data_IF_587103578290
#
_entry.id   IF_587103578290
#
_cell.length_a   1.000
_cell.length_b   1.000
_cell.length_c   1.000
_cell.angle_alpha   90.00
_cell.angle_beta   90.00
_cell.angle_gamma   90.00
#
_symmetry.space_group_name_H-M   'P 1'
#
loop_
_entity.id
_entity.type
_entity.pdbx_description
1 polymer ?
#
# COMPACT_ATOMS: atom_id res chain seq x y z
N UNK A 1 -29.54 -5.13 9.96
CA UNK A 1 -28.27 -4.79 9.01
C UNK A 1 -28.30 -4.51 7.71
N UNK A 2 -28.14 -3.09 6.52
CA UNK A 2 -28.53 -3.05 5.48
C UNK A 2 -27.54 -3.92 5.30
N UNK A 3 -28.05 -4.57 3.82
CA UNK A 3 -27.38 -5.71 2.89
C UNK A 3 -26.73 -4.25 2.07
N UNK A 4 -25.33 -4.55 1.95
CA UNK A 4 -24.68 -3.73 1.24
C UNK A 4 -24.28 -4.95 -0.39
N UNK A 5 -25.14 -4.06 -1.46
CA UNK A 5 -25.07 -5.07 -2.76
C UNK A 5 -23.44 -4.45 -3.32
N UNK A 6 -22.86 -5.38 -4.02
CA UNK A 6 -21.42 -5.09 -4.03
C UNK A 6 -21.16 -5.46 -5.72
N UNK A 7 -21.00 -4.94 -7.19
CA UNK A 7 -20.71 -5.28 -8.11
C UNK A 7 -19.68 -5.43 -8.26
N UNK A 8 -19.35 -6.31 -9.34
CA UNK A 8 -17.67 -6.41 -10.11
C UNK A 8 -18.18 -5.70 -11.64
N UNK A 9 -17.22 -4.42 -11.37
CA UNK A 9 -17.06 -3.69 -12.39
C UNK A 9 -15.90 -3.76 -14.19
N UNK A 10 -15.44 -4.72 -13.90
CA UNK A 10 -14.63 -5.31 -14.92
C UNK A 10 -14.94 -7.06 -15.31
N UNK A 11 -14.35 -7.64 -16.19
CA UNK A 11 -14.32 -9.03 -16.74
C UNK A 11 -12.51 -9.23 -17.48
N UNK A 12 -12.94 -10.37 -17.11
CA UNK A 12 -11.04 -10.86 -17.34
C UNK A 12 -11.42 -11.23 -18.91
N UNK A 13 -10.77 -11.35 -19.73
CA UNK A 13 -9.98 -12.20 -21.01
C UNK A 13 -10.54 -13.92 -20.73
N UNK A 14 -10.94 -14.56 -21.46
CA UNK A 14 -11.31 -16.05 -21.02
C UNK A 14 -9.79 -17.00 -21.45
N UNK A 15 -8.97 -16.42 -22.38
CA UNK A 15 -7.72 -17.01 -22.83
C UNK A 15 -6.64 -15.81 -22.31
N UNK A 16 -5.88 -15.91 -21.42
CA UNK A 16 -4.67 -15.21 -20.64
C UNK A 16 -3.76 -14.76 -21.60
N UNK A 17 -2.91 -15.77 -22.53
CA UNK A 17 -1.80 -15.57 -23.14
C UNK A 17 -2.00 -15.43 -24.76
N UNK A 18 -2.81 -14.46 -24.95
CA UNK A 18 -2.95 -14.49 -26.73
C UNK A 18 -2.16 -12.85 -27.14
N UNK A 19 -1.40 -13.41 -27.73
CA UNK A 19 -0.38 -12.40 -28.13
C UNK A 19 -0.76 -11.25 -28.96
N UNK A 20 -1.58 -11.04 -29.99
CA UNK A 20 -2.86 -10.17 -30.82
C UNK A 20 -3.00 -9.29 -29.80
N UNK A 21 -3.75 -9.71 -28.67
CA UNK A 21 -4.62 -9.04 -27.55
C UNK A 21 -3.79 -8.35 -26.74
N UNK A 22 -2.48 -8.80 -26.52
CA UNK A 22 -1.69 -8.78 -25.67
C UNK A 22 -0.89 -7.66 -26.34
N UNK A 23 -0.81 -7.41 -27.47
CA UNK A 23 0.25 -6.36 -28.15
C UNK A 23 -0.78 -4.99 -28.53
N UNK A 24 -2.21 -5.39 -28.29
CA UNK A 24 -3.17 -4.37 -28.54
C UNK A 24 -3.66 -3.64 -27.30
N UNK A 25 -3.75 -4.57 -26.26
CA UNK A 25 -3.49 -4.10 -24.76
C UNK A 25 -2.86 -3.09 -24.23
N UNK A 26 -1.07 -3.62 -24.93
CA UNK A 26 -0.18 -2.17 -24.64
C UNK A 26 -0.08 -1.00 -25.45
N UNK A 27 -0.63 -0.92 -26.66
CA UNK A 27 -0.81 0.09 -27.49
C UNK A 27 -1.86 0.90 -26.94
N UNK A 28 -2.93 0.72 -26.70
CA UNK A 28 -3.88 1.44 -26.03
C UNK A 28 -3.46 1.65 -24.88
N UNK A 29 -2.60 0.99 -23.70
CA UNK A 29 -2.22 1.55 -22.79
C UNK A 29 -1.06 2.53 -22.57
N UNK A 30 -0.29 2.68 -23.45
CA UNK A 30 0.17 3.69 -24.21
C UNK A 30 0.28 4.74 -24.62
N UNK A 31 -0.66 4.71 -25.19
CA UNK A 31 -1.50 5.86 -26.02
C UNK A 31 -2.17 6.60 -24.95
N UNK A 32 -2.95 5.72 -24.09
CA UNK A 32 -3.93 6.63 -23.38
C UNK A 32 -3.55 6.64 -21.80
N UNK A 33 -1.85 6.29 -21.78
CA UNK A 33 -1.58 6.40 -20.60
C UNK A 33 -2.17 5.67 -19.22
N UNK A 34 -2.59 4.34 -19.32
CA UNK A 34 -3.19 3.37 -18.53
C UNK A 34 -2.30 3.33 -17.79
N UNK A 35 -2.49 2.78 -16.60
CA UNK A 35 -1.46 2.13 -15.09
C UNK A 35 -1.88 0.54 -15.33
N UNK A 36 -2.78 0.03 -16.13
CA UNK A 36 -3.09 -1.38 -15.46
C UNK A 36 -4.10 -1.40 -16.79
N UNK A 37 -4.05 -3.07 -17.50
CA UNK A 37 -5.03 -3.74 -18.07
C UNK A 37 -6.48 -3.80 -17.81
N UNK A 38 -6.28 -3.50 -16.60
CA UNK A 38 -7.59 -3.51 -15.24
C UNK A 38 -8.67 -2.48 -15.81
N UNK A 39 -7.74 -1.12 -16.53
CA UNK A 39 -8.89 0.29 -16.71
C UNK A 39 -9.26 -0.41 -18.25
N UNK A 40 -8.72 -0.80 -19.05
CA UNK A 40 -9.11 -1.82 -20.41
C UNK A 40 -10.42 -2.35 -20.00
N UNK A 41 -10.01 -3.54 -19.53
CA UNK A 41 -11.12 -4.22 -19.28
C UNK A 41 -12.43 -4.20 -18.26
N UNK A 42 -12.37 -3.05 -17.30
CA UNK A 42 -13.41 -2.09 -17.14
C UNK A 42 -14.13 -1.41 -18.35
N UNK A 43 -13.52 -1.13 -19.19
CA UNK A 43 -14.23 -0.21 -20.41
C UNK A 43 -14.95 -1.00 -21.28
N UNK A 44 -13.97 -2.94 -21.28
CA UNK A 44 -14.81 -3.54 -22.33
C UNK A 44 -16.06 -3.97 -21.79
N UNK A 45 -16.12 -4.38 -20.46
CA UNK A 45 -16.72 -4.80 -20.52
C UNK A 45 -18.39 -3.78 -19.79
N UNK A 46 -18.10 -2.45 -19.42
CA UNK A 46 -18.88 -1.80 -19.73
C UNK A 46 -19.61 -1.55 -21.18
N UNK A 47 -18.65 -1.39 -22.11
CA UNK A 47 -19.06 -1.85 -23.39
C UNK A 47 -20.12 -2.86 -24.20
N UNK A 48 -19.18 -4.57 -23.57
CA UNK A 48 -20.36 -5.45 -23.58
C UNK A 48 -21.53 -5.28 -23.13
N UNK A 49 -22.07 -4.78 -22.13
CA UNK A 49 -23.26 -4.40 -21.45
C UNK A 49 -24.24 -3.42 -22.03
N UNK A 50 -23.31 -2.44 -23.11
CA UNK A 50 -24.14 -1.69 -23.62
C UNK A 50 -24.51 -2.21 -24.92
N UNK A 51 -23.70 -2.78 -26.05
CA UNK A 51 -24.35 -3.71 -26.92
C UNK A 51 -24.83 -4.81 -26.56
N UNK A 52 -24.95 -5.75 -25.19
CA UNK A 52 -25.83 -6.41 -25.19
C UNK A 52 -27.64 -5.77 -25.25
N UNK A 53 -27.61 -4.85 -24.00
CA UNK A 53 -29.03 -4.06 -24.39
C UNK A 53 -29.47 -3.63 -25.60
N UNK A 54 -28.51 -2.95 -26.52
CA UNK A 54 -28.54 -2.36 -27.95
C UNK A 54 -29.02 -3.77 -28.60
N UNK A 55 -28.17 -5.37 -28.83
CA UNK A 55 -28.62 -6.06 -29.37
C UNK A 55 -30.13 -6.49 -29.21
N UNK A 56 -30.92 -7.05 -27.75
CA UNK A 56 -31.89 -6.93 -27.03
C UNK A 56 -32.94 -6.24 -27.40
N UNK A 57 -32.58 -4.90 -27.81
CA UNK A 57 -33.70 -3.86 -27.93
C UNK A 57 -34.11 -3.73 -29.84
N UNK A 58 -32.82 -4.40 -30.81
CA UNK A 58 -33.04 -4.28 -31.99
C UNK A 58 -33.57 -5.41 -32.47
N UNK A 59 -33.81 -6.04 -31.75
CA UNK A 59 -34.41 -7.87 -31.99
C UNK A 59 -35.84 -7.51 -32.07
N UNK A 60 -36.34 -6.34 -31.04
CA UNK A 60 -37.75 -5.96 -31.08
C UNK A 60 -38.48 -5.26 -32.46
N UNK A 61 -39.57 -5.26 -32.48
CA UNK A 61 -39.83 -4.62 -33.94
C UNK A 61 -39.71 -2.63 -33.65
N UNK A 62 -39.84 -2.06 -34.95
CA UNK A 62 -39.48 -0.53 -34.73
C UNK A 62 -40.26 0.12 -33.71
N UNK A 63 -41.41 -0.09 -33.98
CA UNK A 63 -42.41 0.44 -33.50
C UNK A 63 -42.64 0.17 -32.00
N UNK A 64 -41.76 -0.67 -30.91
CA UNK A 64 -42.27 -1.56 -29.70
C UNK A 64 -41.92 -0.27 -28.56
N UNK A 65 -42.45 0.06 -27.96
CA UNK A 65 -42.80 1.27 -26.73
C UNK A 65 -41.44 0.96 -25.95
N UNK A 66 -40.95 -0.46 -25.57
CA UNK A 66 -39.53 -0.67 -25.03
C UNK A 66 -38.40 0.09 -25.48
N UNK A 67 -38.28 -0.61 -26.92
CA UNK A 67 -37.46 -0.32 -27.93
C UNK A 67 -37.21 1.49 -27.82
N UNK A 68 -38.17 1.88 -28.26
CA UNK A 68 -38.63 3.50 -28.71
C UNK A 68 -37.85 4.15 -27.03
N UNK A 69 -38.08 3.86 -25.86
CA UNK A 69 -38.15 4.51 -24.99
C UNK A 69 -36.72 4.20 -24.18
N UNK A 70 -36.25 2.98 -23.83
CA UNK A 70 -34.76 2.59 -23.42
C UNK A 70 -33.57 3.02 -24.77
N UNK A 71 -34.25 2.70 -25.97
CA UNK A 71 -33.06 2.82 -27.24
C UNK A 71 -32.50 4.54 -27.38
N UNK A 72 -34.30 5.06 -27.03
CA UNK A 72 -33.50 6.51 -27.48
C UNK A 72 -32.40 7.43 -25.81
N UNK A 73 -33.41 6.49 -24.65
CA UNK A 73 -32.35 6.66 -23.32
C UNK A 73 -30.95 6.27 -23.36
N UNK A 74 -30.66 5.51 -23.81
CA UNK A 74 -29.16 4.59 -24.08
C UNK A 74 -28.60 5.83 -25.11
N UNK A 75 -29.15 6.15 -26.32
CA UNK A 75 -28.39 6.79 -27.13
C UNK A 75 -28.59 8.37 -26.76
N UNK A 76 -29.38 8.83 -25.82
CA UNK A 76 -28.98 10.29 -25.07
C UNK A 76 -28.02 10.37 -24.36
N UNK A 77 -27.84 8.90 -23.34
CA UNK A 77 -27.05 9.20 -22.77
C UNK A 77 -25.14 8.98 -23.12
N UNK A 78 -25.16 8.45 -23.86
CA UNK A 78 -23.64 7.98 -25.30
C UNK A 78 -23.76 9.56 -25.64
N UNK A 79 -24.64 10.15 -26.48
CA UNK A 79 -24.64 11.63 -26.87
C UNK A 79 -23.95 12.64 -25.53
N UNK A 80 -24.75 12.26 -24.72
CA UNK A 80 -24.45 13.62 -23.59
C UNK A 80 -22.60 13.21 -23.30
N UNK A 81 -21.92 11.89 -22.74
CA UNK A 81 -20.65 11.84 -22.67
C UNK A 81 -19.96 11.81 -23.79
N UNK A 82 -20.33 11.79 -25.03
CA UNK A 82 -19.28 12.11 -26.16
C UNK A 82 -19.08 11.18 -26.54
N UNK A 83 -19.24 9.98 -26.63
CA UNK A 83 -18.97 8.63 -27.19
C UNK A 83 -19.58 8.52 -28.62
N UNK A 84 -20.54 8.85 -28.43
CA UNK A 84 -21.44 8.98 -30.18
C UNK A 84 -21.63 10.29 -30.51
N UNK A 85 -21.33 10.30 -31.59
CA UNK A 85 -21.86 11.93 -32.55
C UNK A 85 -23.25 12.10 -32.78
N UNK A 86 -23.36 13.33 -32.83
CA UNK A 86 -25.04 13.87 -32.60
C UNK A 86 -25.55 13.45 -34.33
N UNK A 87 -24.65 12.90 -35.22
CA UNK A 87 -25.13 12.36 -36.29
C UNK A 87 -25.06 11.32 -36.44
N UNK A 88 -25.07 10.46 -35.04
CA UNK A 88 -25.20 8.58 -35.14
C UNK A 88 -26.50 8.69 -34.18
N UNK A 89 -27.64 9.07 -34.38
CA UNK A 89 -28.25 8.50 -33.39
C UNK A 89 -28.91 7.57 -33.67
N UNK A 90 -28.39 6.49 -34.04
CA UNK A 90 -29.61 5.31 -34.03
C UNK A 90 -28.89 3.86 -33.47
N UNK A 91 -29.40 2.81 -33.12
CA UNK A 91 -28.86 1.54 -32.36
C UNK A 91 -27.52 1.01 -33.39
N UNK A 92 -27.86 1.06 -34.50
CA UNK A 92 -26.60 0.22 -34.64
C UNK A 92 -25.22 0.80 -35.07
N UNK A 93 -25.56 2.13 -34.65
CA UNK A 93 -24.05 2.79 -34.62
C UNK A 93 -23.60 2.01 -33.30
N UNK A 94 -24.35 2.05 -31.94
CA UNK A 94 -23.94 1.72 -30.50
C UNK A 94 -23.60 -0.08 -30.74
N UNK A 95 -23.55 -0.64 -31.53
CA UNK A 95 -22.96 -1.85 -32.35
C UNK A 95 -21.11 -2.01 -32.35
N UNK A 96 -21.23 -0.79 -33.19
CA UNK A 96 -20.12 -0.24 -33.94
C UNK A 96 -19.10 0.42 -32.54
N UNK A 97 -19.54 0.93 -31.45
CA UNK A 97 -18.64 1.64 -31.01
C UNK A 97 -17.45 0.90 -30.59
N UNK A 98 -15.76 1.33 -30.37
CA UNK A 98 -15.15 0.60 -29.86
C UNK A 98 -14.52 0.93 -28.48
N UNK A 99 -13.43 0.83 -27.97
CA UNK A 99 -12.74 1.04 -26.35
C UNK A 99 -12.26 2.43 -26.54
N UNK A 100 -11.99 2.66 -27.54
CA UNK A 100 -10.99 3.97 -27.87
C UNK A 100 -12.05 5.14 -27.64
N UNK A 101 -12.95 4.88 -28.07
CA UNK A 101 -14.62 5.91 -27.97
C UNK A 101 -14.83 6.24 -26.83
N UNK A 102 -14.54 5.76 -25.99
CA UNK A 102 -14.64 5.70 -24.52
C UNK A 102 -13.31 6.48 -23.04
N UNK A 103 -11.97 6.23 -23.82
CA UNK A 103 -10.62 6.14 -23.21
C UNK A 103 -10.94 7.87 -24.15
N UNK A 104 -11.42 8.06 -25.03
CA UNK A 104 -11.31 9.46 -25.36
C UNK A 104 -11.82 10.71 -25.00
N UNK A 105 -12.94 9.93 -23.89
CA UNK A 105 -13.52 10.92 -23.04
C UNK A 105 -13.41 11.43 -22.10
N UNK A 106 -12.41 10.41 -21.30
CA UNK A 106 -11.74 10.60 -20.09
C UNK A 106 -10.87 12.00 -19.67
N UNK A 107 -11.07 12.75 -18.48
CA UNK A 107 -10.50 13.55 -18.26
C UNK A 107 -9.31 13.93 -18.54
N UNK A 108 -8.42 12.33 -18.29
CA UNK A 108 -6.91 12.83 -18.16
C UNK A 108 -6.73 12.72 -20.02
N UNK A 109 -7.48 12.38 -21.05
CA UNK A 109 -6.98 12.30 -22.83
C UNK A 109 -7.50 13.86 -22.73
N UNK A 110 -8.84 13.95 -22.34
CA UNK A 110 -8.76 15.16 -22.79
C UNK A 110 -8.30 16.86 -21.73
N UNK A 111 -7.30 16.12 -21.08
CA UNK A 111 -6.62 17.57 -20.03
C UNK A 111 -5.35 17.62 -21.20
N UNK A 112 -5.30 16.41 -21.70
CA UNK A 112 -3.68 16.64 -23.04
C UNK A 112 -4.18 17.16 -24.18
N UNK A 113 -5.43 16.93 -24.62
CA UNK A 113 -5.88 17.19 -25.98
C UNK A 113 -6.23 18.91 -25.67
N UNK A 114 -6.38 19.67 -24.67
CA UNK A 114 -6.53 20.60 -24.12
C UNK A 114 -5.08 21.68 -23.82
N UNK A 115 -4.42 20.69 -23.93
CA UNK A 115 -2.89 21.92 -24.19
C UNK A 115 -2.18 21.76 -23.01
N UNK A 116 -3.35 21.35 -21.67
CA UNK A 116 -3.35 21.75 -19.89
C UNK A 116 -2.08 20.92 -19.48
N UNK A 117 -1.87 19.71 -20.31
CA UNK A 117 -0.50 18.80 -20.31
C UNK A 117 0.27 18.49 -21.19
N UNK A 118 1.62 19.14 -21.33
CA UNK A 118 2.49 18.10 -22.13
C UNK A 118 2.73 16.64 -22.43
N UNK A 119 2.22 16.14 -22.18
CA UNK A 119 1.98 14.58 -22.06
C UNK A 119 1.05 13.85 -21.50
N UNK A 120 0.41 13.11 -21.52
CA UNK A 120 -0.54 12.02 -21.08
C UNK A 120 -0.58 11.95 -19.62
N UNK A 121 0.62 11.41 -19.59
CA UNK A 121 1.51 10.96 -17.63
C UNK A 121 1.42 12.05 -17.05
N UNK A 122 1.63 13.37 -17.71
CA UNK A 122 1.63 14.41 -16.93
C UNK A 122 0.30 15.20 -16.59
N UNK A 123 -0.59 14.57 -17.58
CA UNK A 123 -1.90 14.85 -17.31
C UNK A 123 -2.57 14.10 -16.14
N UNK A 124 -2.87 12.79 -16.10
CA UNK A 124 -2.31 11.84 -14.68
C UNK A 124 -2.03 12.92 -13.59
N UNK A 125 -0.43 12.99 -13.39
CA UNK A 125 -0.09 13.85 -12.50
C UNK A 125 -0.69 14.85 -11.77
N UNK A 126 -1.30 15.78 -12.95
CA UNK A 126 -1.84 17.02 -12.47
C UNK A 126 -3.02 17.00 -11.95
N UNK A 127 -3.57 15.73 -12.57
CA UNK A 127 -4.95 15.02 -12.06
C UNK A 127 -4.81 14.87 -10.61
N UNK A 128 -3.96 14.01 -10.39
CA UNK A 128 -3.67 13.12 -9.23
C UNK A 128 -3.04 13.76 -7.73
N UNK A 129 -2.59 15.10 -8.30
CA UNK A 129 -1.87 16.10 -7.20
C UNK A 129 -2.83 17.23 -7.23
N UNK A 130 -4.40 16.90 -7.41
CA UNK A 130 -5.14 17.98 -7.53
C UNK A 130 -4.79 19.49 -8.13
N UNK A 131 -4.21 19.64 -8.98
CA UNK A 131 -3.98 20.35 -10.14
C UNK A 131 -5.27 21.09 -11.08
N UNK A 132 -6.07 20.15 -11.10
CA UNK A 132 -7.07 20.34 -12.59
C UNK A 132 -8.77 20.25 -11.62
N UNK A 133 -9.46 21.67 -11.90
CA UNK A 133 -10.27 21.35 -11.84
C UNK A 133 -11.58 21.42 -13.22
N UNK A 134 -13.05 20.98 -13.14
CA UNK A 134 -13.72 21.00 -13.97
C UNK A 134 -15.12 21.62 -13.46
N UNK A 135 -14.93 22.87 -13.92
CA UNK A 135 -16.02 24.34 -13.67
C UNK A 135 -15.00 24.48 -12.34
N UNK A 136 -16.07 24.69 -11.26
CA UNK A 136 -15.31 24.91 -9.68
C UNK A 136 -14.84 23.99 -9.08
N UNK A 137 -14.92 22.72 -9.34
CA UNK A 137 -14.72 21.76 -9.09
C UNK A 137 -13.51 20.70 -8.78
N UNK A 138 -13.12 20.48 -7.88
CA UNK A 138 -11.48 19.38 -8.17
C UNK A 138 -11.63 18.39 -8.55
N UNK A 139 -11.20 17.76 -9.33
CA UNK A 139 -11.18 16.58 -9.62
C UNK A 139 -10.02 15.32 -9.82
N UNK A 140 -10.09 14.01 -8.64
CA UNK A 140 -8.41 14.23 -8.63
C UNK A 140 -8.49 12.45 -9.41
N UNK A 141 -9.38 11.85 -10.33
CA UNK A 141 -9.70 10.81 -10.79
C UNK A 141 -9.84 10.95 -12.15
N UNK A 142 -8.33 10.01 -12.51
CA UNK A 142 -8.32 10.10 -14.26
C UNK A 142 -9.23 9.62 -15.15
N UNK A 143 -9.95 8.69 -14.25
CA UNK A 143 -11.43 7.89 -15.10
C UNK A 143 -12.41 8.58 -15.36
N UNK A 144 -12.66 10.26 -14.81
CA UNK A 144 -13.39 11.02 -14.91
C UNK A 144 -14.08 10.99 -16.47
N UNK A 145 -15.26 10.52 -16.58
CA UNK A 145 -16.02 10.79 -17.70
C UNK A 145 -16.68 12.00 -18.13
N UNK A 146 -15.53 12.98 -19.02
CA UNK A 146 -15.97 14.77 -19.37
C UNK A 146 -17.25 14.39 -20.01
N UNK A 147 -17.76 15.11 -19.56
CA UNK A 147 -19.58 15.87 -20.08
C UNK A 147 -19.44 16.77 -21.76
N UNK A 148 -19.95 16.61 -22.74
CA UNK A 148 -19.75 17.77 -23.54
C UNK A 148 -19.62 18.96 -22.78
N UNK A 149 -20.65 19.35 -22.42
CA UNK A 149 -21.32 20.95 -21.30
C UNK A 149 -19.76 21.12 -20.87
N UNK A 150 -19.35 19.97 -20.44
CA UNK A 150 -18.16 20.60 -18.75
C UNK A 150 -16.90 20.54 -19.76
N UNK A 151 -16.91 19.93 -20.72
CA UNK A 151 -15.40 20.47 -21.26
C UNK A 151 -14.80 21.13 -21.30
N UNK A 152 -15.44 22.40 -21.75
CA UNK A 152 -15.47 24.01 -21.87
C UNK A 152 -14.35 24.36 -20.10
N UNK A 153 -15.11 23.77 -19.36
CA UNK A 153 -14.71 24.25 -18.42
C UNK A 153 -13.86 23.84 -17.21
N UNK A 154 -12.58 22.77 -18.04
CA UNK A 154 -12.00 21.88 -17.82
C UNK A 154 -10.25 23.19 -17.71
N UNK A 155 -10.25 23.30 -16.81
CA UNK A 155 -8.76 24.36 -16.42
C UNK A 155 -8.60 24.32 -15.03
N UNK A 156 -6.92 24.73 -15.02
CA UNK A 156 -6.46 24.33 -13.37
C UNK A 156 -7.56 24.76 -12.54
N UNK A 157 -6.96 24.23 -11.30
CA UNK A 157 -7.43 24.55 -10.03
C UNK A 157 -7.12 25.98 -9.32
N UNK A 158 -8.32 26.69 -9.22
CA UNK A 158 -8.26 28.14 -8.31
C UNK A 158 -6.77 28.37 -7.31
N UNK A 159 -6.93 27.08 -6.60
CA UNK A 159 -6.20 27.16 -5.04
C UNK A 159 -4.61 26.38 -5.59
N UNK A 160 -4.67 25.87 -6.75
CA UNK A 160 -3.06 25.26 -7.56
C UNK A 160 -2.15 26.41 -7.38
N UNK A 161 -0.94 25.93 -7.41
CA UNK A 161 -0.10 26.64 -8.14
C UNK A 161 0.00 27.48 -9.60
N UNK A 162 -0.32 26.41 -10.51
CA UNK A 162 -0.66 26.78 -11.84
C UNK A 162 -2.14 27.52 -12.40
N UNK A 163 -3.21 27.91 -11.19
CA UNK A 163 -3.97 28.16 -11.23
C UNK A 163 -4.16 29.84 -10.77
N UNK A 164 -2.84 30.26 -10.04
CA UNK A 164 -2.28 31.40 -9.50
C UNK A 164 -2.51 31.22 -7.89
N UNK A 165 -2.90 30.03 -7.48
CA UNK A 165 -2.87 29.40 -5.92
C UNK A 165 -1.31 30.04 -5.41
N UNK A 166 -1.72 29.73 -3.99
CA UNK A 166 -0.11 29.90 -3.27
C UNK A 166 0.90 28.47 -3.31
N UNK A 167 2.23 29.25 -3.99
CA UNK A 167 3.34 28.31 -4.49
C UNK A 167 3.39 27.68 -3.22
N UNK A 168 3.63 25.96 -4.13
CA UNK A 168 4.18 24.69 -3.53
C UNK A 168 5.09 24.61 -2.01
N UNK A 169 5.46 23.44 -1.31
CA UNK A 169 5.99 23.63 -0.13
C UNK A 169 7.53 23.51 -0.64
N UNK A 170 7.74 23.02 -1.55
CA UNK A 170 8.81 22.93 -2.30
C UNK A 170 9.49 24.26 -2.73
N UNK A 171 8.96 25.02 -3.54
CA UNK A 171 9.34 26.13 -4.12
C UNK A 171 9.38 26.99 -2.24
N UNK A 172 8.48 27.35 -1.54
CA UNK A 172 8.46 27.93 -0.27
C UNK A 172 9.62 27.41 0.30
N UNK A 173 10.04 26.53 0.16
CA UNK A 173 11.63 25.73 1.39
C UNK A 173 12.81 26.24 -0.04
N UNK A 174 12.81 26.53 -0.79
CA UNK A 174 13.79 26.68 -1.53
C UNK A 174 14.06 28.13 -1.74
N UNK A 175 12.74 29.27 -1.92
CA UNK A 175 12.92 30.48 -1.68
C UNK A 175 13.76 30.98 -0.58
N UNK A 176 13.26 30.40 0.91
CA UNK A 176 13.75 29.79 2.20
C UNK A 176 15.39 30.55 2.46
N UNK A 177 15.89 29.51 1.47
CA UNK A 177 17.03 28.69 1.47
C UNK A 177 17.75 29.88 0.68
N UNK A 178 17.02 30.82 -0.15
CA UNK A 178 17.82 31.71 -1.16
C UNK A 178 17.80 33.37 -0.30
N UNK A 179 17.56 33.20 0.86
CA UNK A 179 17.25 34.41 1.59
C UNK A 179 17.90 34.09 3.20
N UNK A 180 19.12 34.25 3.64
CA UNK A 180 20.26 34.49 4.92
C UNK A 180 20.56 32.85 5.27
N UNK A 181 21.49 32.39 5.18
CA UNK A 181 22.61 33.02 6.11
C UNK A 181 22.35 33.74 7.52
N UNK A 182 21.12 32.83 8.36
CA UNK A 182 20.69 32.66 9.66
C UNK A 182 21.08 31.24 9.89
N UNK A 183 21.37 31.04 10.86
CA UNK A 183 21.54 29.39 11.43
C UNK A 183 19.72 29.49 12.60
N UNK A 184 19.13 29.40 11.77
CA UNK A 184 17.48 29.46 12.51
C UNK A 184 17.67 27.79 12.35
N UNK A 185 17.92 27.58 13.92
CA UNK A 185 17.81 26.19 14.71
C UNK A 185 16.53 26.04 14.69
N UNK A 186 15.83 25.70 13.40
CA UNK A 186 14.73 25.20 13.44
C UNK A 186 14.09 24.16 14.66
N UNK A 187 13.46 24.65 15.46
CA UNK A 187 13.14 24.15 16.70
C UNK A 187 12.63 22.48 16.33
N UNK A 188 13.37 21.79 16.05
CA UNK A 188 12.86 20.16 15.79
C UNK A 188 12.37 19.77 17.08
N UNK A 189 10.98 19.62 17.03
CA UNK A 189 10.34 19.67 17.67
C UNK A 189 10.29 18.16 18.75
N UNK A 190 10.06 17.76 19.79
CA UNK A 190 10.78 16.36 20.30
C UNK A 190 10.76 15.10 19.67
N UNK A 191 9.24 15.29 18.77
CA UNK A 191 9.11 13.87 17.84
C UNK A 191 9.81 13.84 16.24
N UNK A 192 10.58 14.72 16.33
CA UNK A 192 11.13 15.38 14.73
C UNK A 192 11.87 13.83 14.63
N UNK A 193 11.95 13.40 13.47
CA UNK A 193 12.45 11.65 12.70
C UNK A 193 12.12 10.58 13.10
N UNK A 194 11.38 10.50 14.16
CA UNK A 194 10.34 9.24 14.48
C UNK A 194 9.04 8.55 14.00
N UNK A 195 9.28 9.14 12.23
CA UNK A 195 7.75 8.58 11.65
C UNK A 195 7.98 7.34 11.44
N UNK A 196 9.49 7.12 10.86
CA UNK A 196 9.68 5.71 10.67
C UNK A 196 10.12 4.64 12.04
N UNK A 197 11.02 5.19 13.17
CA UNK A 197 11.44 4.34 13.48
C UNK A 197 10.86 4.12 14.88
N UNK A 198 9.26 4.59 14.87
CA UNK A 198 8.09 4.71 15.75
C UNK A 198 6.56 3.65 15.09
N UNK A 199 7.40 3.58 13.62
CA UNK A 199 6.23 3.10 12.93
C UNK A 199 5.98 1.53 13.25
N UNK A 200 4.29 0.84 13.26
CA UNK A 200 4.23 -0.25 13.69
C UNK A 200 4.65 -1.17 12.65
N UNK A 201 4.59 -2.60 13.16
CA UNK A 201 5.26 -3.43 12.54
C UNK A 201 3.83 -3.87 11.27
N UNK A 202 4.05 -5.19 10.33
CA UNK A 202 3.24 -4.85 9.49
C UNK A 202 2.12 -5.95 9.93
N UNK A 203 0.38 -5.52 9.31
CA UNK A 203 -0.26 -5.93 10.01
C UNK A 203 -0.75 -6.14 11.45
N UNK A 204 0.02 -4.82 12.00
CA UNK A 204 0.19 -4.68 14.01
C UNK A 204 -0.83 -3.31 13.80
N UNK A 205 -1.45 -2.61 12.91
CA UNK A 205 -2.04 -1.71 13.17
C UNK A 205 -3.34 -2.09 13.47
N UNK A 206 -4.04 -1.01 14.48
CA UNK A 206 -4.62 -1.69 15.22
C UNK A 206 -4.66 -1.15 17.37
N UNK A 207 -6.24 -1.64 17.80
CA UNK A 207 -6.09 -1.90 19.02
C UNK A 207 -4.94 -2.69 19.93
N UNK A 208 -3.92 -2.50 20.93
CA UNK A 208 -2.99 -2.46 21.73
C UNK A 208 -3.76 -4.46 22.25
N UNK A 209 -3.19 -5.46 22.40
CA UNK A 209 -3.63 -6.37 22.77
C UNK A 209 -3.33 -6.48 24.26
N UNK A 210 -4.70 -7.01 25.16
CA UNK A 210 -4.87 -7.06 26.61
C UNK A 210 -3.47 -7.57 27.12
N UNK A 211 -2.78 -8.40 27.07
CA UNK A 211 -1.31 -8.98 27.09
C UNK A 211 -0.70 -8.16 27.36
N UNK A 212 -0.48 -7.32 26.68
CA UNK A 212 0.51 -5.90 26.73
C UNK A 212 0.38 -5.12 28.18
N UNK A 213 -0.87 -5.34 28.32
CA UNK A 213 -1.19 -4.40 29.60
C UNK A 213 -1.33 -5.44 30.88
N UNK A 214 -1.46 -6.15 31.08
CA UNK A 214 -1.30 -7.60 32.17
C UNK A 214 0.00 -7.87 32.24
N UNK A 215 0.69 -8.17 31.49
CA UNK A 215 2.48 -8.58 31.67
C UNK A 215 2.80 -7.42 32.97
N UNK A 216 3.26 -8.72 34.01
CA UNK A 216 3.76 -8.34 35.63
C UNK A 216 4.94 -8.31 35.14
N UNK A 217 5.53 -6.76 35.73
CA UNK A 217 7.23 -6.27 35.79
C UNK A 217 7.55 -6.33 36.96
N UNK A 218 8.65 -6.95 37.28
CA UNK A 218 9.23 -6.86 38.51
C UNK A 218 10.74 -6.14 39.15
N UNK A 219 11.04 -5.72 39.47
CA UNK A 219 12.24 -4.43 39.88
C UNK A 219 13.47 -5.45 39.75
N UNK A 220 14.28 -5.30 38.93
CA UNK A 220 15.15 -6.02 38.30
C UNK A 220 15.25 -6.92 37.60
N UNK A 221 13.72 -6.86 37.03
CA UNK A 221 13.88 -7.33 35.15
C UNK A 221 14.57 -6.80 34.15
N UNK A 222 15.15 -7.38 33.35
CA UNK A 222 15.69 -6.82 32.17
C UNK A 222 14.33 -6.49 31.13
N UNK A 223 14.52 -5.12 29.89
CA UNK A 223 13.28 -4.95 29.53
C UNK A 223 13.80 -4.22 28.47
N UNK A 224 13.62 -3.98 27.18
CA UNK A 224 13.36 -3.53 26.18
C UNK A 224 12.63 -2.37 25.99
N UNK A 225 13.05 -1.25 25.34
CA UNK A 225 12.29 0.07 25.44
C UNK A 225 12.17 0.59 23.55
N UNK A 226 10.68 -0.38 23.40
CA UNK A 226 10.04 -0.46 22.24
C UNK A 226 8.48 0.17 22.15
N UNK A 227 8.78 2.00 21.81
CA UNK A 227 8.10 2.25 21.31
C UNK A 227 6.69 2.15 20.55
N UNK A 228 5.82 2.17 21.16
CA UNK A 228 4.41 1.76 19.81
C UNK A 228 3.65 3.00 19.92
N UNK A 229 3.45 3.62 18.28
CA UNK A 229 3.06 4.86 17.66
C UNK A 229 1.65 4.87 17.89
N UNK A 230 1.01 3.91 18.79
CA UNK A 230 -0.16 4.50 18.69
C UNK A 230 -1.07 4.86 20.38
N UNK A 231 0.46 4.56 21.29
CA UNK A 231 -0.44 5.60 22.35
C UNK A 231 0.87 6.73 22.76
N UNK A 232 0.58 8.03 22.62
CA UNK A 232 1.20 8.90 23.05
C UNK A 232 2.26 9.04 24.28
N UNK A 233 1.06 8.66 25.56
CA UNK A 233 1.52 9.05 26.61
C UNK A 233 3.05 8.82 27.28
N UNK A 234 3.87 8.79 27.81
CA UNK A 234 4.62 7.99 28.27
C UNK A 234 5.84 7.66 27.12
N UNK A 235 5.83 7.93 26.03
CA UNK A 235 6.36 7.83 25.02
C UNK A 235 8.22 8.12 25.49
N UNK A 236 8.93 7.12 25.05
CA UNK A 236 10.62 7.19 24.93
C UNK A 236 11.13 8.38 24.07
N UNK A 237 11.82 9.30 24.56
CA UNK A 237 12.54 9.74 23.67
C UNK A 237 13.51 8.75 22.14
N UNK A 238 13.73 9.15 21.17
CA UNK A 238 13.70 8.14 20.22
C UNK A 238 15.37 7.82 20.43
N UNK A 239 16.65 8.36 21.20
CA UNK A 239 17.48 7.70 21.69
C UNK A 239 17.39 6.50 22.37
N UNK A 240 16.47 6.64 23.53
CA UNK A 240 16.47 4.97 23.80
C UNK A 240 15.11 4.57 23.58
N UNK A 241 14.68 4.31 22.39
CA UNK A 241 13.80 3.38 21.33
C UNK A 241 14.87 1.88 21.04
N UNK A 242 14.94 1.17 21.65
CA UNK A 242 15.76 0.07 21.38
C UNK A 242 16.50 -0.11 22.02
N UNK A 243 17.26 0.40 23.00
CA UNK A 243 17.74 0.10 24.40
C UNK A 243 17.25 -1.07 25.18
N UNK A 244 18.22 -1.64 25.62
CA UNK A 244 17.63 -2.74 27.10
C UNK A 244 18.60 -1.98 28.29
N UNK A 245 17.48 -2.22 28.64
CA UNK A 245 17.62 -1.45 30.56
C UNK A 245 17.74 -2.70 31.72
N UNK A 246 17.18 -1.97 32.94
CA UNK A 246 16.87 -2.63 34.11
C UNK A 246 15.97 -1.81 34.80
N UNK A 247 14.80 -2.52 35.08
CA UNK A 247 13.77 -2.18 35.69
C UNK A 247 14.42 -1.78 37.07
N UNK A 248 13.90 -0.20 37.77
CA UNK A 248 14.49 0.37 38.83
C UNK A 248 12.79 0.10 39.86
N UNK A 249 11.99 0.35 39.38
CA UNK A 249 10.46 0.82 40.15
C UNK A 249 9.46 0.57 38.80
N UNK A 250 8.25 -0.02 39.77
CA UNK A 250 7.13 -0.29 38.92
C UNK A 250 6.11 0.42 39.85
N UNK A 251 5.18 1.10 38.77
CA UNK A 251 3.67 1.44 39.05
C UNK A 251 2.90 1.20 38.94
N UNK A 252 1.60 1.68 39.16
CA UNK A 252 0.25 1.14 38.89
C UNK A 252 0.30 1.08 36.96
N UNK A 253 0.70 1.74 36.65
CA UNK A 253 0.31 2.30 35.05
C UNK A 253 2.09 2.69 34.19
N UNK A 254 2.96 2.37 34.81
CA UNK A 254 4.17 2.68 34.42
C UNK A 254 5.45 1.81 35.09
N UNK A 255 6.55 1.77 34.40
CA UNK A 255 7.71 1.12 34.34
C UNK A 255 9.01 1.63 34.52
N UNK A 256 9.44 2.42 35.58
CA UNK A 256 10.89 2.85 35.85
C UNK A 256 12.13 2.33 35.06
N UNK A 257 12.67 2.62 34.22
CA UNK A 257 13.89 1.92 33.60
C UNK A 257 15.28 2.44 33.19
N UNK A 258 16.24 1.67 34.27
CA UNK A 258 17.51 2.57 34.04
C UNK A 258 18.30 2.04 32.86
N UNK A 259 18.56 2.79 31.88
CA UNK A 259 19.65 2.70 30.68
C UNK A 259 20.64 3.68 30.48
N UNK A 260 21.93 2.93 29.87
CA UNK A 260 23.01 3.63 29.96
C UNK A 260 22.96 4.83 28.39
N UNK A 261 22.99 5.93 29.06
CA UNK A 261 23.16 6.98 27.74
C UNK A 261 24.80 7.09 27.71
N UNK A 262 25.29 7.20 26.80
CA UNK A 262 26.73 7.71 25.81
C UNK A 262 26.37 9.35 26.21
N UNK A 263 26.81 10.00 26.39
CA UNK A 263 27.00 11.40 26.61
C UNK A 263 28.71 12.07 26.48
N UNK A 264 29.12 12.81 25.69
CA UNK A 264 30.72 12.65 25.00
C UNK A 264 31.25 11.23 25.08
N UNK A 265 32.29 11.11 25.79
CA UNK A 265 33.60 10.04 26.16
C UNK A 265 33.02 9.12 27.50
N UNK A 266 31.78 9.73 27.63
CA UNK A 266 31.64 8.53 28.96
C UNK A 266 30.17 8.06 29.24
N UNK A 267 29.86 6.96 29.82
CA UNK A 267 28.06 6.42 30.25
C UNK A 267 27.60 7.62 31.31
N UNK A 268 26.62 7.52 31.24
CA UNK A 268 25.40 8.31 31.95
C UNK A 268 24.18 7.29 32.46
N UNK A 269 24.13 6.61 33.49
CA UNK A 269 22.85 6.11 33.91
C UNK A 269 21.55 7.01 34.04
N UNK A 270 20.56 6.88 32.91
CA UNK A 270 19.45 7.56 32.71
C UNK A 270 18.17 6.82 33.21
N UNK A 271 17.77 7.34 34.34
CA UNK A 271 15.93 6.89 34.80
C UNK A 271 14.86 7.59 33.62
N UNK A 272 14.54 6.39 33.41
CA UNK A 272 13.65 6.88 32.14
C UNK A 272 12.44 5.99 32.74
N UNK A 273 10.94 6.92 32.77
CA UNK A 273 9.73 6.41 33.15
C UNK A 273 8.77 6.27 31.49
N UNK A 274 8.74 5.07 31.78
CA UNK A 274 7.91 4.43 30.64
C UNK A 274 6.41 3.61 30.41
N UNK A 275 5.66 3.96 30.32
CA UNK A 275 4.31 3.24 30.17
C UNK A 275 4.54 2.08 29.50
N UNK A 276 3.84 0.74 30.03
CA UNK A 276 3.69 -0.59 29.49
C UNK A 276 3.55 -1.21 28.61
N UNK A 277 2.87 -0.19 27.59
CA UNK A 277 2.99 -0.45 26.12
C UNK A 277 4.30 -0.29 25.52
N UNK A 278 5.39 0.43 26.04
CA UNK A 278 6.28 1.00 25.27
C UNK A 278 7.54 -0.33 26.03
N UNK A 279 7.71 -1.08 26.56
CA UNK A 279 7.95 -1.68 27.44
C UNK A 279 7.89 -2.93 27.09
N UNK A 280 9.06 -4.04 26.89
CA UNK A 280 8.61 -5.34 26.46
C UNK A 280 10.06 -6.25 27.35
N UNK A 281 9.94 -6.98 28.18
CA UNK A 281 10.58 -8.26 28.73
C UNK A 281 11.98 -8.52 27.59
N UNK A 282 12.93 -8.69 28.29
CA UNK A 282 14.11 -8.85 27.04
C UNK A 282 14.45 -10.28 27.07
N UNK A 283 14.80 -11.06 25.92
CA UNK A 283 14.94 -12.19 25.36
C UNK A 283 16.30 -12.39 26.05
N UNK A 284 17.08 -11.29 26.18
CA UNK A 284 18.58 -11.44 26.02
C UNK A 284 19.46 -12.47 27.30
N UNK A 285 18.45 -12.93 28.48
CA UNK A 285 18.92 -13.33 29.26
C UNK A 285 18.48 -14.94 29.13
N UNK A 286 17.53 -15.05 28.21
CA UNK A 286 16.80 -16.57 28.24
C UNK A 286 17.25 -17.35 27.76
N UNK A 287 18.64 -17.76 27.21
CA UNK A 287 19.34 -18.12 26.07
C UNK A 287 20.23 -19.04 27.73
N UNK A 288 20.78 -17.85 28.55
CA UNK A 288 21.65 -18.40 29.30
C UNK A 288 20.68 -18.87 30.61
N UNK A 289 19.99 -18.41 30.99
CA UNK A 289 18.74 -19.12 31.81
C UNK A 289 18.49 -20.75 31.71
N UNK A 290 18.11 -21.14 30.34
CA UNK A 290 17.62 -22.12 29.77
C UNK A 290 18.99 -23.24 29.86
N UNK A 291 20.03 -22.56 29.53
CA UNK A 291 21.25 -23.19 29.64
C UNK A 291 21.91 -24.13 31.22
N UNK A 292 21.53 -23.15 32.08
CA UNK A 292 21.89 -23.31 33.41
C UNK A 292 20.78 -24.45 34.03
N UNK A 293 19.99 -24.39 33.30
CA UNK A 293 18.65 -25.50 33.43
C UNK A 293 19.20 -26.40 33.16
N UNK A 294 19.16 -26.87 31.81
CA UNK A 294 19.66 -27.79 30.91
C UNK A 294 21.23 -28.54 31.89
N UNK A 295 22.01 -27.83 31.75
CA UNK A 295 23.16 -28.26 32.23
C UNK A 295 22.94 -28.97 33.90
N UNK A 296 21.98 -28.12 34.77
CA UNK A 296 22.11 -28.38 35.82
C UNK A 296 21.07 -29.81 35.74
N UNK A 297 20.66 -30.40 34.79
CA UNK A 297 19.08 -31.35 34.31
C UNK A 297 20.03 -32.84 34.03
N UNK A 298 21.43 -32.23 32.85
CA UNK A 298 21.99 -33.37 32.71
C UNK A 298 23.40 -33.76 33.45
N UNK A 299 23.75 -32.40 34.28
CA UNK A 299 24.97 -33.08 35.33
C UNK A 299 24.19 -34.33 36.43
N UNK A 300 22.32 -33.90 36.87
CA UNK A 300 21.63 -34.58 37.93
C UNK A 300 21.75 -36.21 37.15
N UNK A 301 21.47 -36.44 35.81
CA UNK A 301 21.17 -37.29 35.21
C UNK A 301 22.52 -38.24 35.10
N UNK A 302 23.49 -37.78 34.57
CA UNK A 302 24.86 -38.11 34.52
C UNK A 302 25.56 -38.78 35.72
N UNK A 303 24.94 -38.31 36.97
CA UNK A 303 25.36 -38.49 38.77
C UNK A 303 24.14 -39.53 38.56
N UNK A 304 23.30 -39.68 38.15
CA UNK A 304 22.14 -40.54 38.56
C UNK A 304 22.53 -42.02 37.57
N UNK A 305 22.93 -41.92 36.26
CA UNK A 305 23.69 -43.34 35.36
C UNK A 305 25.15 -43.54 35.37
N UNK A 306 26.02 -42.51 36.24
CA UNK A 306 27.15 -42.68 37.06
C UNK A 306 28.20 -42.48 35.87
N UNK A 307 27.69 -41.10 34.74
CA UNK A 307 28.51 -41.08 33.48
C UNK A 307 29.18 -39.68 33.64
N UNK A 308 30.20 -39.46 33.15
CA UNK A 308 30.56 -38.32 32.91
C UNK A 308 30.00 -37.35 31.79
N UNK A 309 29.42 -36.26 32.06
CA UNK A 309 28.86 -34.94 30.89
C UNK A 309 29.92 -33.99 30.96
N UNK A 310 30.15 -33.98 29.40
CA UNK A 310 30.85 -32.31 29.12
C UNK A 310 29.90 -31.36 28.64
N UNK A 311 30.09 -30.82 29.36
CA UNK A 311 28.95 -29.03 29.42
C UNK A 311 29.41 -28.46 28.88
N UNK A 312 30.83 -28.07 27.88
CA UNK A 312 31.51 -26.88 26.68
C UNK A 312 30.94 -26.89 25.83
N UNK A 313 30.50 -25.83 25.61
CA UNK A 313 29.99 -24.92 24.06
C UNK A 313 30.84 -25.79 22.89
N UNK A 314 29.88 -26.38 21.76
CA UNK A 314 31.04 -27.10 20.99
C UNK A 314 30.13 -26.11 19.69
N UNK A 315 30.80 -25.66 18.42
CA UNK A 315 30.10 -25.28 17.60
C UNK A 315 29.40 -26.25 17.33
N UNK A 316 28.28 -26.20 16.33
CA UNK A 316 27.44 -26.79 15.11
C UNK A 316 28.35 -27.70 14.42
N UNK A 317 28.94 -28.83 14.68
CA UNK A 317 29.43 -29.28 13.62
C UNK A 317 28.75 -29.81 12.22
N UNK A 318 29.82 -30.07 10.79
CA UNK A 318 28.97 -30.51 9.62
C UNK A 318 27.88 -31.68 9.95
N UNK A 319 26.79 -32.21 9.14
CA UNK A 319 26.27 -32.86 8.78
C UNK A 319 27.17 -34.25 9.00
N UNK A 320 26.43 -35.17 9.81
CA UNK A 320 27.27 -36.41 9.33
C UNK A 320 27.15 -37.13 7.67
N UNK A 321 27.79 -37.39 7.40
CA UNK A 321 27.85 -37.72 5.89
C UNK A 321 27.27 -38.94 5.42
N UNK A 322 25.90 -39.00 5.26
CA UNK A 322 24.77 -39.95 4.98
C UNK A 322 24.89 -40.29 3.81
N UNK A 323 25.03 -41.75 3.63
CA UNK A 323 25.45 -42.36 2.36
C UNK A 323 23.58 -42.88 1.86
N UNK A 324 23.42 -41.99 0.91
CA UNK A 324 22.00 -41.82 0.12
C UNK A 324 21.84 -43.21 -0.42
N UNK A 325 21.09 -44.35 -0.31
CA UNK A 325 21.15 -45.73 -0.77
C UNK A 325 20.28 -45.34 -2.02
N UNK A 326 20.11 -46.06 -3.21
CA UNK A 326 19.45 -45.78 -4.86
C UNK A 326 18.23 -46.87 -4.55
N UNK A 327 17.97 -47.74 -3.32
CA UNK A 327 17.34 -48.61 -2.92
C UNK A 327 15.91 -48.05 -2.51
N UNK A 328 14.78 -47.88 -3.29
CA UNK A 328 13.58 -46.60 -3.28
C UNK A 328 13.49 -45.09 -2.65
N UNK A 329 15.21 -44.40 -3.59
CA UNK A 329 15.24 -43.22 -3.86
C UNK A 329 15.56 -42.85 -4.81
N UNK A 330 15.31 -43.55 -5.79
CA UNK A 330 15.69 -43.47 -7.13
C UNK A 330 16.06 -41.78 -7.24
N UNK A 331 17.44 -41.83 -7.91
CA UNK A 331 17.33 -40.10 -8.30
C UNK A 331 16.60 -39.55 -9.37
N UNK A 332 16.07 -38.72 -9.12
CA UNK A 332 14.52 -37.45 -9.95
C UNK A 332 15.96 -36.42 -10.64
N UNK A 333 15.85 -36.60 -11.96
CA UNK A 333 16.67 -35.24 -12.33
C UNK A 333 15.43 -34.17 -12.85
N UNK A 334 15.94 -33.49 -11.85
CA UNK A 334 15.60 -32.19 -11.61
C UNK A 334 15.64 -31.14 -12.87
N UNK A 335 15.28 -31.54 -13.86
CA UNK A 335 15.43 -29.96 -14.83
C UNK A 335 13.78 -28.32 -14.23
N UNK A 336 14.79 -27.21 -14.86
CA UNK A 336 13.83 -26.54 -14.43
C UNK A 336 12.49 -26.76 -15.49
N UNK A 337 11.36 -27.10 -15.23
CA UNK A 337 9.69 -27.06 -16.14
C UNK A 337 10.06 -26.40 -16.58
N UNK A 338 10.19 -25.85 -17.99
CA UNK A 338 9.33 -24.94 -19.06
C UNK A 338 8.25 -24.91 -19.34
N UNK A 339 8.18 -23.14 -18.57
CA UNK A 339 6.46 -22.74 -18.43
C UNK A 339 5.72 -23.72 -19.82
N UNK A 340 5.20 -24.59 -19.65
CA UNK A 340 4.38 -24.89 -20.21
C UNK A 340 2.61 -24.19 -20.37
N UNK A 341 2.71 -23.64 -20.85
CA UNK A 341 1.87 -22.69 -22.01
C UNK A 341 0.43 -23.43 -22.32
N UNK A 342 0.49 -25.08 -21.61
CA UNK A 342 -0.96 -25.90 -22.20
C UNK A 342 -2.31 -25.10 -21.69
N UNK A 343 -2.85 -24.20 -22.43
CA UNK A 343 -4.36 -24.07 -22.87
C UNK A 343 -4.92 -25.03 -23.49
#
# INVERSE_FOLDING_TARGET
MAIHTNNQTYSVPKQPYESARLDAELKLAGEYGLKNKREIYRIGFQLSKIRRAARDLLTRDDKDEKRLFEGNALIRRLVRVGVLGEDKMKLDYVLALRIEDFLERRLQTQVFKLGLARSIHHARVLITQRHIAVGKQIVNIPSFMVRLDSQKHIDFAPKSPYGGGRAGRVKRKNSGKGSEEGDEEEERGYRSGTRYMFQRDFKKHGAIPLSTYLKVYKVGDIVDIKANGSIQKGMPHKYYHGKTGIVYNVTKSSVGVIVNKVVGNRYIEKKVNLRVEHVKHSACRQEFLNRVKSNAALKKEAKEKGEQVSLKRQPAQPREAKVVGTEGNIPQLLAPVAYETFI
#
